data_IF_077306174917
#
_entry.id   IF_077306174917
#
_cell.length_a   1.000
_cell.length_b   1.000
_cell.length_c   1.000
_cell.angle_alpha   90.00
_cell.angle_beta   90.00
_cell.angle_gamma   90.00
#
_symmetry.space_group_name_H-M   'P 1'
#
loop_
_entity.id
_entity.type
_entity.pdbx_description
1 polymer ?
#
# COMPACT_ATOMS: atom_id res chain seq x y z
N UNK A 1 -21.90 -10.09 -1.91
CA UNK A 1 -21.31 -9.77 -1.25
C UNK A 1 -20.00 -9.96 -0.77
N UNK A 2 -19.48 -8.75 -1.12
CA UNK A 2 -17.84 -9.04 -1.90
C UNK A 2 -16.92 -9.49 -0.51
N UNK A 3 -16.66 -11.02 -1.51
CA UNK A 3 -15.33 -11.74 -0.86
C UNK A 3 -14.20 -11.20 -0.76
N UNK A 4 -14.23 -10.35 -1.46
CA UNK A 4 -12.17 -9.92 -1.68
C UNK A 4 -12.17 -8.72 -0.64
N UNK A 5 -13.81 -8.13 -0.36
CA UNK A 5 -13.57 -7.13 0.59
C UNK A 5 -13.38 -7.75 2.27
N UNK A 6 -13.87 -8.94 2.39
CA UNK A 6 -14.03 -10.00 3.48
C UNK A 6 -12.73 -10.09 3.74
N UNK A 7 -12.28 -10.37 2.58
CA UNK A 7 -10.77 -11.32 2.83
C UNK A 7 -9.44 -10.31 3.19
N UNK A 8 -9.87 -9.04 2.24
CA UNK A 8 -9.26 -8.27 2.95
C UNK A 8 -9.06 -7.33 4.12
N UNK A 9 -10.12 -7.59 4.57
CA UNK A 9 -10.35 -7.02 6.16
C UNK A 9 -10.08 -8.05 7.38
N UNK A 10 -10.40 -9.23 6.79
CA UNK A 10 -9.52 -10.73 7.73
C UNK A 10 -7.92 -10.66 7.79
N UNK A 11 -7.59 -10.69 6.79
CA UNK A 11 -6.00 -10.36 6.38
C UNK A 11 -5.56 -8.87 7.27
N UNK A 12 -6.11 -8.13 7.05
CA UNK A 12 -5.88 -6.70 7.65
C UNK A 12 -6.03 -6.76 8.81
N UNK A 13 -6.85 -7.75 9.98
CA UNK A 13 -7.12 -7.68 11.24
C UNK A 13 -5.83 -8.92 11.88
N UNK A 14 -5.72 -9.56 10.63
CA UNK A 14 -4.51 -10.43 11.51
C UNK A 14 -3.24 -9.99 11.47
N UNK A 15 -2.94 -8.83 10.63
CA UNK A 15 -1.46 -8.74 11.19
C UNK A 15 -1.40 -6.85 10.76
N UNK A 16 -1.31 -6.46 12.04
CA UNK A 16 -1.40 -4.79 11.79
C UNK A 16 -0.40 -4.42 11.33
N UNK A 17 0.75 -5.18 10.91
CA UNK A 17 1.69 -4.84 10.00
C UNK A 17 1.47 -4.62 8.28
N UNK A 18 0.01 -5.14 7.63
CA UNK A 18 -0.30 -5.78 6.39
C UNK A 18 -0.38 -3.76 5.73
N UNK A 19 -1.07 -3.20 6.58
CA UNK A 19 -0.93 -1.69 5.95
C UNK A 19 0.44 -1.14 5.46
N UNK A 20 1.48 -1.33 6.47
CA UNK A 20 2.41 -0.57 5.78
C UNK A 20 2.90 -1.80 4.18
N UNK A 21 2.66 -3.11 4.98
CA UNK A 21 3.63 -3.79 4.32
C UNK A 21 3.02 -3.76 2.17
N UNK A 22 1.59 -3.53 2.11
CA UNK A 22 0.64 -2.78 1.06
C UNK A 22 1.34 -1.68 0.60
N UNK A 23 1.61 -0.48 1.49
CA UNK A 23 1.74 0.77 1.24
C UNK A 23 3.22 0.34 0.66
N UNK A 24 4.29 -0.78 0.84
CA UNK A 24 5.40 -0.62 0.37
C UNK A 24 5.52 -1.27 -0.82
N UNK A 25 4.62 -2.48 -1.13
CA UNK A 25 4.51 -3.00 -2.29
C UNK A 25 3.67 -1.92 -3.64
N UNK A 26 3.31 -1.57 -3.42
CA UNK A 26 2.53 -0.06 -4.11
C UNK A 26 4.09 0.87 -4.73
N UNK A 27 4.66 1.15 -2.99
CA UNK A 27 5.97 1.68 -4.07
C UNK A 27 7.06 0.99 -4.54
N UNK A 28 7.02 -0.58 -4.53
CA UNK A 28 8.08 -1.24 -5.24
C UNK A 28 6.89 -1.27 -6.62
N UNK A 29 6.13 -1.34 -7.01
CA UNK A 29 5.43 -1.58 -7.67
C UNK A 29 5.74 -0.86 -8.67
N UNK A 30 5.37 0.57 -8.20
CA UNK A 30 5.80 2.41 -9.06
C UNK A 30 7.31 1.99 -9.12
N UNK A 31 8.36 1.67 -8.81
CA UNK A 31 10.00 1.78 -9.25
C UNK A 31 9.94 0.64 -10.47
N UNK A 32 9.30 -0.53 -10.28
CA UNK A 32 9.50 -1.56 -11.51
C UNK A 32 8.65 -0.74 -12.68
N UNK A 33 7.46 -0.26 -12.74
CA UNK A 33 6.83 1.23 -13.36
C UNK A 33 7.80 1.80 -13.67
N UNK A 34 8.23 2.31 -13.31
CA UNK A 34 9.28 3.50 -14.23
C UNK A 34 10.17 2.77 -14.93
N UNK A 35 10.21 1.51 -14.84
CA UNK A 35 11.45 1.28 -15.84
C UNK A 35 10.36 1.24 -16.93
N UNK A 36 8.91 1.05 -17.36
CA UNK A 36 8.37 1.01 -18.62
C UNK A 36 7.58 2.33 -18.79
N UNK A 37 8.74 3.29 -19.41
CA UNK A 37 8.24 4.78 -19.71
C UNK A 37 6.96 4.34 -20.91
N UNK A 38 6.37 5.82 -20.33
CA UNK A 38 4.95 5.79 -21.59
C UNK A 38 3.69 5.78 -20.40
N UNK A 39 3.59 6.13 -19.40
CA UNK A 39 2.06 5.85 -18.87
C UNK A 39 2.00 6.97 -18.08
N UNK A 40 1.33 7.93 -18.28
CA UNK A 40 1.13 9.60 -17.15
C UNK A 40 1.29 9.21 -15.82
N UNK A 41 0.22 8.11 -15.66
CA UNK A 41 0.64 7.24 -14.04
C UNK A 41 2.05 7.49 -13.39
N UNK A 42 3.01 7.24 -14.54
CA UNK A 42 4.58 6.86 -13.75
C UNK A 42 5.04 7.69 -12.98
N UNK A 43 4.62 8.98 -14.77
CA UNK A 43 5.40 10.33 -14.76
C UNK A 43 4.71 10.89 -13.25
N UNK A 44 3.54 10.95 -12.95
CA UNK A 44 3.36 11.17 -11.72
C UNK A 44 3.69 10.54 -10.38
N UNK A 45 4.23 9.39 -10.42
CA UNK A 45 4.36 8.69 -9.86
C UNK A 45 3.45 8.41 -8.67
N UNK A 46 2.37 7.81 -8.89
CA UNK A 46 0.99 8.17 -8.43
C UNK A 46 1.16 7.54 -7.40
N UNK A 47 1.53 5.80 -7.58
CA UNK A 47 1.61 4.68 -6.88
C UNK A 47 2.34 5.06 -5.67
N UNK A 48 3.56 5.86 -6.09
CA UNK A 48 4.62 5.73 -4.68
C UNK A 48 4.06 7.18 -3.59
N UNK A 49 2.99 8.05 -4.27
CA UNK A 49 2.47 8.54 -3.50
C UNK A 49 1.39 7.90 -2.24
N UNK A 50 0.68 7.36 -3.01
CA UNK A 50 -0.71 6.13 -2.41
C UNK A 50 0.07 5.47 -1.36
N UNK A 51 1.08 4.82 -1.98
CA UNK A 51 1.96 3.65 -1.52
C UNK A 51 2.70 4.27 -0.06
N UNK A 52 3.11 5.22 -0.22
CA UNK A 52 3.81 6.39 1.13
C UNK A 52 2.43 6.44 2.17
N UNK A 53 1.57 7.11 1.41
CA UNK A 53 -0.01 7.62 2.53
C UNK A 53 -0.19 6.58 2.88
N UNK A 54 -0.63 5.30 2.70
CA UNK A 54 -1.39 4.00 2.92
C UNK A 54 0.09 3.40 4.08
N UNK A 55 1.43 3.30 3.87
CA UNK A 55 1.97 2.59 4.91
C UNK A 55 2.60 3.60 5.80
N UNK A 56 2.17 5.18 6.09
CA UNK A 56 2.09 6.13 6.91
C UNK A 56 0.82 5.52 7.98
N UNK A 57 -0.24 5.55 6.88
CA UNK A 57 -1.79 5.60 7.69
C UNK A 57 -1.50 3.91 8.37
N UNK A 58 -0.59 2.95 8.16
CA UNK A 58 -0.65 1.68 8.53
C UNK A 58 -0.02 1.81 9.58
N UNK A 59 1.32 2.54 9.72
CA UNK A 59 2.70 2.79 10.88
C UNK A 59 1.76 3.64 11.93
N UNK A 60 1.00 4.38 11.64
CA UNK A 60 0.61 5.19 12.87
C UNK A 60 -0.62 4.36 13.51
N UNK A 61 -1.37 3.52 12.54
CA UNK A 61 -2.32 2.28 12.93
C UNK A 61 -1.62 1.19 14.31
N UNK A 62 -0.30 1.18 13.61
CA UNK A 62 0.26 0.14 14.69
C UNK A 62 0.57 1.11 15.73
N UNK A 63 0.07 1.39 16.82
CA UNK A 63 0.49 1.79 18.31
C UNK A 63 1.73 1.07 18.76
N UNK A 64 2.36 2.52 18.81
CA UNK A 64 3.75 1.79 19.40
C UNK A 64 3.36 1.69 21.36
N UNK A 65 1.74 2.13 21.84
CA UNK A 65 1.26 2.04 23.08
C UNK A 65 1.00 0.55 23.39
N UNK A 66 2.20 -0.11 23.75
CA UNK A 66 1.96 -0.90 24.94
C UNK A 66 1.59 -0.20 26.38
#
# INVERSE_FOLDING_TARGET
>A
MNKLLDTLSEFLAKYPGLLPLIGLALIILNLVLQFFQGFWIVESNLFLHIGLIISLIGILLIRPLG
#
